data_IF_757667251223
#
_entry.id   IF_757667251223
#
_cell.length_a   1.000
_cell.length_b   1.000
_cell.length_c   1.000
_cell.angle_alpha   90.00
_cell.angle_beta   90.00
_cell.angle_gamma   90.00
#
_symmetry.space_group_name_H-M   'P 1'
#
loop_
_entity.id
_entity.type
_entity.pdbx_description
1 polymer ?
#
# COMPACT_ATOMS: atom_id res chain seq x y z
N UNK A 1 -3.55 -7.06 -1.68
CA UNK A 1 -3.34 -6.97 -3.03
C UNK A 1 -2.70 -5.88 -3.27
N UNK A 2 -2.01 -5.61 -4.36
CA UNK A 2 -1.24 -4.25 -4.87
C UNK A 2 -1.75 -3.25 -5.84
N UNK A 3 -2.10 -2.07 -5.46
CA UNK A 3 -2.18 -1.14 -6.94
C UNK A 3 -1.26 -0.66 -7.14
N UNK A 4 -0.79 -0.46 -8.36
CA UNK A 4 0.23 0.25 -8.61
C UNK A 4 -0.09 1.57 -9.46
N UNK A 5 0.22 3.32 -9.22
CA UNK A 5 -0.12 4.20 -9.42
C UNK A 5 1.16 4.75 -9.88
N UNK A 6 0.46 6.18 -11.24
CA UNK A 6 2.07 6.74 -11.42
C UNK A 6 2.29 7.90 -10.53
N UNK A 7 2.20 8.46 -9.41
CA UNK A 7 2.56 9.16 -8.73
C UNK A 7 1.76 8.84 -7.08
N UNK A 8 2.65 9.74 -6.20
CA UNK A 8 2.68 9.75 -4.74
C UNK A 8 1.50 10.47 -4.60
N UNK A 9 0.91 11.58 -4.81
CA UNK A 9 -0.73 12.25 -4.89
C UNK A 9 -1.53 11.04 -5.05
N UNK A 10 -1.48 10.40 -6.37
CA UNK A 10 -2.69 9.06 -6.46
C UNK A 10 -2.53 8.45 -5.71
N UNK A 11 -1.42 7.70 -5.15
CA UNK A 11 -1.21 6.76 -4.31
C UNK A 11 -2.02 7.08 -3.31
N UNK A 12 -1.93 7.96 -2.61
CA UNK A 12 -2.61 8.94 -1.50
C UNK A 12 -3.88 9.08 -1.57
N UNK A 13 -4.52 9.75 -2.72
CA UNK A 13 -5.74 10.24 -3.01
C UNK A 13 -6.28 9.32 -2.72
N UNK A 14 -6.00 7.87 -3.91
CA UNK A 14 -6.61 6.45 -4.29
C UNK A 14 -6.72 5.94 -2.95
N UNK A 15 -5.98 5.75 -1.80
CA UNK A 15 -5.56 5.05 -0.39
C UNK A 15 -6.85 5.70 0.04
N UNK A 16 -7.26 6.72 0.19
CA UNK A 16 -8.29 7.49 1.05
C UNK A 16 -9.38 7.49 0.49
N UNK A 17 -9.10 7.52 -0.67
CA UNK A 17 -10.97 7.21 -1.52
C UNK A 17 -11.16 5.20 -1.36
N UNK A 18 -10.54 4.55 -1.58
CA UNK A 18 -10.43 2.98 -1.38
C UNK A 18 -11.38 3.15 0.45
N UNK A 19 -10.09 3.47 1.44
CA UNK A 19 -10.69 3.25 2.69
C UNK A 19 -11.57 3.71 3.09
N UNK A 20 -12.13 5.13 2.64
CA UNK A 20 -13.97 5.46 2.54
C UNK A 20 -14.88 5.12 2.28
N UNK A 21 -14.75 4.16 0.91
CA UNK A 21 -15.76 3.47 0.48
C UNK A 21 -16.16 1.84 1.17
N UNK A 22 -15.18 1.75 2.26
CA UNK A 22 -15.55 0.14 2.77
C UNK A 22 -15.33 -0.83 2.08
N UNK A 23 -15.33 -0.98 1.06
CA UNK A 23 -15.55 -2.19 -0.11
C UNK A 23 -14.45 -3.14 0.01
N UNK A 24 -13.27 -3.12 0.57
CA UNK A 24 -11.63 -3.32 -0.14
C UNK A 24 -11.02 -3.32 1.40
N UNK A 25 -11.67 -3.40 2.55
CA UNK A 25 -11.20 -3.03 3.74
C UNK A 25 -9.73 -1.90 4.13
N UNK A 26 -8.76 -2.26 4.95
CA UNK A 26 -7.99 -1.46 5.29
C UNK A 26 -6.85 -0.66 3.86
N UNK A 27 -7.19 0.21 3.53
CA UNK A 27 -6.31 0.86 2.03
C UNK A 27 -5.23 1.76 2.37
N UNK A 28 -3.87 1.71 2.35
CA UNK A 28 -2.84 2.48 2.54
C UNK A 28 -1.65 2.56 1.43
N UNK A 29 -1.76 4.11 1.23
CA UNK A 29 -0.45 4.51 0.53
C UNK A 29 1.29 3.77 0.72
N UNK A 30 1.86 3.64 -0.40
CA UNK A 30 3.38 3.50 -0.44
C UNK A 30 4.30 3.80 -1.06
N UNK A 31 5.38 4.70 -1.02
CA UNK A 31 5.85 5.64 -1.86
C UNK A 31 6.76 6.41 -1.05
N UNK A 32 7.79 7.14 -1.80
CA UNK A 32 9.28 7.56 -1.50
C UNK A 32 8.95 9.06 -0.62
N UNK A 33 7.77 9.07 -1.16
CA UNK A 33 7.31 10.41 0.20
C UNK A 33 7.10 9.93 1.34
N UNK A 34 6.81 8.77 1.38
CA UNK A 34 7.12 8.64 2.97
C UNK A 34 8.19 8.08 4.34
N UNK A 35 8.19 8.50 5.28
CA UNK A 35 9.52 8.36 6.32
C UNK A 35 9.64 6.42 6.08
N UNK A 36 10.96 6.32 6.68
CA UNK A 36 11.31 4.87 6.54
C UNK A 36 10.33 3.92 7.46
N UNK A 37 10.42 4.81 8.13
CA UNK A 37 9.37 3.82 9.35
C UNK A 37 8.03 3.34 9.06
N UNK A 38 7.34 4.99 8.69
CA UNK A 38 6.31 4.55 8.28
C UNK A 38 5.77 3.18 6.61
N UNK A 39 6.85 3.28 5.81
CA UNK A 39 6.93 2.35 4.74
C UNK A 39 7.18 0.81 5.66
N UNK A 40 8.01 1.08 6.40
CA UNK A 40 8.61 -0.32 6.94
C UNK A 40 6.89 -0.89 8.04
N UNK A 41 6.34 -0.15 8.70
CA UNK A 41 5.01 -0.37 9.19
C UNK A 41 4.00 -0.61 8.33
N UNK A 42 3.74 -0.27 7.36
CA UNK A 42 2.52 -0.62 6.22
C UNK A 42 2.81 -1.53 6.06
N UNK A 43 4.16 -1.73 5.31
CA UNK A 43 4.77 -3.32 4.76
C UNK A 43 4.30 -4.30 5.79
N UNK A 44 4.57 -4.32 6.73
CA UNK A 44 3.98 -5.25 7.89
C UNK A 44 2.88 -5.68 7.90
N UNK A 45 1.57 -4.36 8.17
CA UNK A 45 0.49 -4.27 8.01
C UNK A 45 0.31 -4.93 6.79
N UNK A 46 0.39 -4.93 5.90
CA UNK A 46 0.27 -5.52 4.82
C UNK A 46 0.63 -7.13 4.92
N UNK A 47 1.82 -7.51 5.63
CA UNK A 47 2.14 -8.51 5.32
C UNK A 47 1.19 -9.34 6.22
N UNK A 48 1.00 -8.72 7.73
CA UNK A 48 -0.04 -9.68 8.58
C UNK A 48 -1.26 -9.66 7.93
N UNK A 49 -1.92 -8.97 7.26
CA UNK A 49 -2.92 -9.02 7.08
C UNK A 49 -3.92 -7.93 7.37
N UNK A 50 -2.99 -7.20 8.40
CA UNK A 50 -4.45 -5.86 8.64
C UNK A 50 -4.23 -4.43 7.94
N UNK A 51 -3.39 -4.40 6.67
CA UNK A 51 -4.04 -3.75 5.51
C UNK A 51 -3.98 -4.72 4.29
N UNK A 52 -5.50 -4.43 3.71
CA UNK A 52 -5.86 -5.48 2.63
C UNK A 52 -5.45 -5.33 1.61
N UNK A 53 -4.89 -3.67 0.94
CA UNK A 53 -4.78 -3.31 -0.36
C UNK A 53 -3.61 -2.35 -0.13
N UNK A 54 -2.31 -1.99 -0.61
CA UNK A 54 -1.57 -1.16 -0.78
C UNK A 54 -1.35 -0.44 -2.55
N UNK A 55 -1.64 0.83 -1.87
CA UNK A 55 -1.61 1.70 -3.50
C UNK A 55 -0.17 2.25 -3.49
N UNK A 56 0.81 1.73 -4.24
CA UNK A 56 2.08 2.12 -4.11
C UNK A 56 2.68 2.58 -5.82
N UNK A 57 3.67 3.26 -6.10
CA UNK A 57 4.66 3.30 -6.71
C UNK A 57 5.71 2.19 -7.19
N UNK A 58 6.18 2.71 -8.54
CA UNK A 58 7.32 1.54 -9.30
C UNK A 58 8.47 0.64 -7.82
N UNK A 59 7.99 1.99 -6.83
CA UNK A 59 9.04 1.59 -5.66
C UNK A 59 8.73 0.01 -5.09
N UNK A 60 7.84 0.55 -5.11
CA UNK A 60 7.19 -1.26 -4.16
C UNK A 60 7.98 -1.99 -4.75
N UNK A 61 8.82 -2.95 -4.27
CA UNK A 61 9.04 -4.40 -5.14
C UNK A 61 10.32 -4.84 -5.25
N UNK A 62 11.62 -4.71 -4.59
CA UNK A 62 12.72 -4.56 -4.09
C UNK A 62 12.54 -5.11 -2.43
N UNK A 63 12.10 -7.14 -2.49
CA UNK A 63 12.12 -7.47 -0.98
C UNK A 63 11.01 -7.60 -0.82
N UNK A 64 9.61 -7.76 -1.66
CA UNK A 64 8.27 -8.39 -1.25
C UNK A 64 8.15 -9.66 -1.32
N UNK A 65 8.88 -10.80 -0.64
CA UNK A 65 8.17 -12.35 -1.22
C UNK A 65 7.25 -12.89 -0.31
N UNK A 66 5.87 -12.38 -0.64
CA UNK A 66 4.96 -12.67 0.23
C UNK A 66 4.41 -13.93 -1.10
N UNK A 67 3.91 -15.03 -0.77
CA UNK A 67 3.41 -16.15 -1.76
C UNK A 67 2.14 -15.86 -1.66
N UNK A 68 1.47 -15.43 -1.19
CA UNK A 68 -0.28 -15.51 -1.65
C UNK A 68 -0.58 -14.28 -2.25
N UNK A 69 0.42 -13.16 -2.75
CA UNK A 69 -0.30 -12.17 -3.37
C UNK A 69 -0.81 -12.36 -4.89
N UNK A 70 -2.40 -12.25 -4.47
CA UNK A 70 -2.98 -12.28 -6.26
C UNK A 70 -3.42 -11.24 -6.33
#
# INVERSE_FOLDING_TARGET
GIIYCRTRDTCSDLANKLTQTGKYGTVKAYHAGLTNEKRIQIQNDWMNGLTSIICATISFGMGIDKGDVR
#
